data_IF_332540676272
#
_entry.id   IF_332540676272
#
_cell.length_a   1.000
_cell.length_b   1.000
_cell.length_c   1.000
_cell.angle_alpha   90.00
_cell.angle_beta   90.00
_cell.angle_gamma   90.00
#
_symmetry.space_group_name_H-M   'P 1'
#
loop_
_entity.id
_entity.type
_entity.pdbx_description
1 polymer ?
#
# COMPACT_ATOMS: atom_id res chain seq x y z
N UNK A 1 14.23 -14.99 -22.81
CA UNK A 1 14.45 -13.93 -22.07
C UNK A 1 13.67 -14.05 -20.83
N UNK A 2 14.66 -14.24 -19.32
CA UNK A 2 14.49 -14.65 -18.13
C UNK A 2 14.23 -13.36 -17.16
N UNK A 3 12.76 -12.99 -17.24
CA UNK A 3 12.06 -11.99 -16.36
C UNK A 3 12.20 -12.96 -14.34
N UNK A 4 11.82 -13.89 -14.34
CA UNK A 4 10.94 -14.82 -12.97
C UNK A 4 12.41 -14.95 -12.37
N UNK A 5 13.57 -15.52 -13.16
CA UNK A 5 14.96 -15.61 -12.48
C UNK A 5 15.76 -14.03 -11.95
N UNK A 6 15.23 -12.89 -12.57
CA UNK A 6 16.40 -11.96 -12.38
C UNK A 6 15.62 -10.77 -11.34
N UNK A 7 14.51 -11.33 -10.77
CA UNK A 7 13.80 -10.67 -10.06
C UNK A 7 13.44 -11.13 -8.65
N UNK A 8 13.44 -10.51 -7.57
CA UNK A 8 12.57 -10.84 -5.51
C UNK A 8 11.10 -11.01 -6.30
N UNK A 9 10.89 -12.21 -6.68
CA UNK A 9 9.33 -12.52 -6.57
C UNK A 9 8.66 -12.61 -5.16
N UNK A 10 7.39 -12.24 -4.85
CA UNK A 10 6.84 -13.11 -3.75
C UNK A 10 6.36 -14.29 -3.87
N UNK A 11 6.04 -15.30 -2.75
CA UNK A 11 6.04 -16.53 -3.07
C UNK A 11 4.74 -16.80 -3.62
N UNK A 12 3.68 -15.63 -3.41
CA UNK A 12 2.29 -16.05 -3.99
C UNK A 12 2.47 -15.48 -5.28
N UNK A 13 3.73 -14.62 -6.33
CA UNK A 13 3.58 -14.16 -7.47
C UNK A 13 2.80 -14.86 -8.68
N UNK A 14 2.74 -16.00 -8.78
CA UNK A 14 2.60 -17.03 -10.14
C UNK A 14 1.08 -16.93 -9.66
N UNK A 15 0.21 -16.88 -8.85
CA UNK A 15 -1.31 -16.93 -8.44
C UNK A 15 -1.71 -15.52 -8.39
N UNK A 16 -1.27 -14.79 -7.48
CA UNK A 16 -1.75 -13.38 -7.36
C UNK A 16 -1.62 -12.47 -7.66
N UNK A 17 -0.50 -12.13 -8.78
CA UNK A 17 0.06 -11.03 -9.05
C UNK A 17 0.51 -11.08 -11.09
N UNK A 18 0.76 -12.27 -11.21
CA UNK A 18 1.00 -12.69 -12.52
C UNK A 18 0.02 -12.68 -13.82
N UNK A 19 -1.71 -12.96 -13.00
CA UNK A 19 -2.15 -13.10 -13.98
C UNK A 19 -2.88 -11.27 -14.06
N UNK A 20 -2.38 -10.52 -13.14
CA UNK A 20 -3.14 -9.35 -13.33
C UNK A 20 -1.81 -8.54 -14.40
N UNK A 21 -0.58 -9.06 -14.50
CA UNK A 21 0.35 -8.43 -15.27
C UNK A 21 0.12 -8.78 -17.11
N UNK A 22 -0.21 -10.16 -17.10
CA UNK A 22 -0.28 -10.48 -18.15
C UNK A 22 -1.42 -10.22 -18.83
N UNK A 23 -2.40 -9.56 -17.91
CA UNK A 23 -3.67 -8.76 -18.52
C UNK A 23 -3.37 -7.80 -18.94
N UNK A 24 -2.67 -6.98 -17.99
CA UNK A 24 -2.36 -5.83 -18.27
C UNK A 24 -1.46 -5.41 -19.92
N UNK A 25 -0.43 -6.75 -19.60
CA UNK A 25 0.52 -6.60 -20.93
C UNK A 25 -0.40 -6.93 -21.77
N UNK A 26 -1.41 -7.86 -22.33
CA UNK A 26 -2.17 -8.49 -23.33
C UNK A 26 -3.07 -7.40 -23.42
N UNK A 27 -3.77 -6.25 -23.20
CA UNK A 27 -5.18 -5.31 -23.50
C UNK A 27 -3.60 -3.83 -23.55
N UNK A 28 -2.55 -3.74 -23.69
CA UNK A 28 -1.64 -2.81 -23.41
C UNK A 28 -1.57 -1.72 -22.18
N UNK A 29 -2.52 -2.26 -21.24
CA UNK A 29 -2.77 -1.54 -20.42
C UNK A 29 -1.50 -0.81 -19.33
N UNK A 30 -1.31 0.58 -19.14
CA UNK A 30 0.17 0.73 -17.99
C UNK A 30 -0.52 -0.50 -16.39
N UNK A 31 0.87 -1.01 -16.22
CA UNK A 31 0.86 -1.74 -14.82
C UNK A 31 1.96 -0.55 -14.24
N UNK A 32 1.32 0.09 -13.19
CA UNK A 32 2.62 1.21 -12.38
C UNK A 32 3.27 0.49 -10.89
N UNK A 33 4.11 0.31 -11.30
CA UNK A 33 4.77 -0.15 -9.81
C UNK A 33 4.75 1.31 -8.93
N UNK A 34 3.73 1.56 -8.12
CA UNK A 34 4.02 2.49 -7.06
C UNK A 34 5.06 2.28 -5.48
N UNK A 35 4.82 1.55 -5.44
CA UNK A 35 5.44 0.92 -4.03
C UNK A 35 7.01 1.75 -3.84
N UNK A 36 7.47 2.44 -2.87
CA UNK A 36 9.16 2.71 -2.39
C UNK A 36 9.97 1.30 -2.47
N UNK A 37 11.10 1.34 -3.00
CA UNK A 37 11.88 0.43 -3.25
C UNK A 37 12.23 0.05 -1.85
N UNK A 38 11.86 -1.01 -2.01
CA UNK A 38 12.64 -1.84 0.19
C UNK A 38 13.66 -1.33 0.43
N UNK A 39 14.81 -0.99 -0.16
CA UNK A 39 15.96 -0.57 0.53
C UNK A 39 15.66 0.77 1.01
N UNK A 40 15.04 1.94 0.67
CA UNK A 40 14.46 2.54 0.89
C UNK A 40 13.88 2.59 2.07
N UNK A 41 12.54 2.56 2.52
CA UNK A 41 11.97 2.07 3.19
C UNK A 41 12.52 1.39 4.54
N UNK A 42 13.68 0.43 4.25
CA UNK A 42 14.56 -0.34 5.16
C UNK A 42 15.73 0.97 5.84
N UNK A 43 16.02 1.82 5.33
CA UNK A 43 16.84 2.94 5.22
C UNK A 43 15.70 4.01 6.45
N UNK A 44 14.93 3.93 6.00
CA UNK A 44 13.76 4.66 7.15
C UNK A 44 13.67 4.00 8.67
N UNK A 45 13.19 2.64 8.35
CA UNK A 45 12.84 1.98 9.59
C UNK A 45 14.33 2.05 10.11
N UNK A 46 15.50 2.33 9.91
CA UNK A 46 16.93 2.11 10.64
C UNK A 46 17.25 3.35 11.35
N UNK A 47 16.53 4.63 10.79
CA UNK A 47 17.23 5.98 10.71
C UNK A 47 16.14 6.71 10.68
N UNK A 48 15.01 6.82 10.69
CA UNK A 48 14.18 7.93 10.08
C UNK A 48 13.97 8.54 8.94
N UNK A 49 13.09 9.49 8.96
CA UNK A 49 12.81 9.76 7.55
C UNK A 49 14.09 11.06 6.99
N UNK A 50 15.21 11.52 7.98
CA UNK A 50 15.89 12.12 7.56
C UNK A 50 17.30 11.09 6.93
N UNK A 51 16.98 9.71 6.60
CA UNK A 51 18.11 9.45 6.15
C UNK A 51 17.74 9.56 4.63
N UNK A 52 16.15 10.14 4.25
CA UNK A 52 16.34 9.45 3.11
C UNK A 52 16.88 11.30 2.05
N UNK A 53 17.50 12.14 2.83
CA UNK A 53 17.77 13.37 2.38
C UNK A 53 19.61 13.19 2.03
N UNK A 54 19.98 12.00 2.44
CA UNK A 54 21.31 11.24 2.08
C UNK A 54 20.82 10.60 0.37
N UNK A 55 19.41 10.74 -0.03
CA UNK A 55 19.84 9.63 -1.33
C UNK A 55 20.54 10.67 -2.39
N UNK A 56 20.96 10.22 -3.16
CA UNK A 56 21.49 10.58 -4.80
C UNK A 56 20.23 11.23 -5.49
N UNK A 57 20.21 12.55 -6.09
CA UNK A 57 19.49 12.94 -6.73
C UNK A 57 18.40 12.06 -7.37
N UNK A 58 18.71 11.18 -8.47
CA UNK A 58 18.20 10.18 -9.35
C UNK A 58 17.36 9.13 -8.37
N UNK A 59 17.71 8.98 -7.13
CA UNK A 59 17.08 8.08 -6.42
C UNK A 59 15.80 8.70 -5.71
N UNK A 60 15.44 10.33 -5.52
CA UNK A 60 14.33 11.02 -5.30
C UNK A 60 13.22 10.93 -5.93
N UNK A 61 13.84 10.49 -7.52
CA UNK A 61 12.46 10.22 -8.51
C UNK A 61 12.03 8.84 -7.79
N UNK A 62 11.89 7.78 -7.18
CA UNK A 62 11.31 7.26 -7.00
C UNK A 62 10.72 7.06 -5.72
N UNK A 63 10.71 8.31 -4.95
CA UNK A 63 9.62 8.32 -3.93
C UNK A 63 9.09 9.74 -3.73
N UNK A 64 7.95 9.60 -2.69
CA UNK A 64 7.34 10.94 -2.54
C UNK A 64 8.12 12.08 -1.90
N UNK A 65 7.84 13.34 -2.60
CA UNK A 65 8.45 14.51 -2.38
C UNK A 65 8.99 15.09 -0.37
N UNK A 66 10.35 15.23 -0.25
CA UNK A 66 10.72 15.45 0.67
C UNK A 66 10.19 17.03 1.11
N UNK A 67 9.61 16.70 2.58
CA UNK A 67 9.65 16.19 4.25
C UNK A 67 8.19 15.89 3.91
N UNK A 68 8.25 14.19 4.06
CA UNK A 68 7.33 13.62 4.11
C UNK A 68 6.03 13.68 5.18
N UNK A 69 5.09 14.28 4.82
CA UNK A 69 3.87 14.46 5.78
C UNK A 69 3.63 13.23 6.70
N UNK A 70 3.53 13.48 7.97
CA UNK A 70 3.37 12.02 9.20
C UNK A 70 2.72 12.60 10.30
N UNK A 71 1.64 11.89 10.45
CA UNK A 71 0.95 12.76 11.11
C UNK A 71 1.13 11.04 12.50
N UNK A 72 1.39 11.00 14.08
CA UNK A 72 1.88 9.71 14.70
C UNK A 72 0.89 9.56 14.89
N UNK A 73 -0.45 10.43 14.85
CA UNK A 73 -2.18 10.18 15.92
C UNK A 73 -3.01 9.27 15.31
N UNK A 74 -2.43 9.36 13.62
CA UNK A 74 -3.19 8.31 12.92
C UNK A 74 -3.39 6.78 13.39
N UNK A 75 -4.60 6.21 13.55
CA UNK A 75 -4.73 4.63 13.92
C UNK A 75 -3.56 3.94 13.47
N UNK A 76 -3.74 3.47 12.28
CA UNK A 76 -3.02 2.58 11.86
C UNK A 76 -1.29 2.77 12.53
N UNK A 77 -0.72 3.52 12.38
CA UNK A 77 0.61 4.13 12.96
C UNK A 77 0.51 3.88 14.31
N UNK A 78 -0.08 4.25 15.10
CA UNK A 78 -0.16 3.80 17.05
C UNK A 78 -0.33 2.12 16.69
N UNK A 79 -1.34 1.51 16.12
CA UNK A 79 -1.91 0.05 16.15
C UNK A 79 -0.53 -0.79 15.62
N UNK A 80 0.19 -0.10 14.58
CA UNK A 80 1.70 -0.90 14.39
C UNK A 80 2.69 -1.05 15.63
N UNK A 81 2.38 0.12 16.13
CA UNK A 81 3.89 -0.10 17.33
C UNK A 81 2.96 -0.85 18.71
N UNK A 82 1.74 -0.98 18.32
CA UNK A 82 1.51 -2.00 19.83
C UNK A 82 1.19 -3.43 19.15
N UNK A 83 1.27 -3.78 18.21
CA UNK A 83 1.11 -4.95 17.54
C UNK A 83 2.80 -5.03 17.27
N UNK A 84 3.77 -4.54 17.22
CA UNK A 84 5.01 -5.17 16.73
C UNK A 84 5.95 -5.29 18.12
N UNK A 85 5.02 -5.04 19.17
CA UNK A 85 5.53 -5.64 20.66
C UNK A 85 6.90 -4.74 21.04
N UNK A 86 7.82 -5.48 21.92
CA UNK A 86 8.57 -4.78 22.34
C UNK A 86 10.23 -5.26 21.15
N UNK A 87 10.15 -5.56 19.81
CA UNK A 87 10.56 -5.33 18.93
C UNK A 87 10.23 -4.11 17.78
N UNK A 88 9.28 -3.26 17.87
CA UNK A 88 8.81 -2.26 17.21
C UNK A 88 9.90 -1.10 17.43
N UNK A 89 10.32 -0.52 16.50
CA UNK A 89 11.26 0.49 16.71
C UNK A 89 10.28 1.68 16.70
N UNK A 90 10.45 2.94 17.17
CA UNK A 90 9.57 4.18 16.93
C UNK A 90 9.51 4.72 15.31
N UNK A 91 10.37 3.90 14.36
CA UNK A 91 10.89 4.08 13.21
C UNK A 91 9.81 2.98 12.13
N UNK A 92 9.22 2.28 12.84
CA UNK A 92 8.12 0.98 12.18
C UNK A 92 7.54 1.83 11.32
N UNK A 93 6.62 2.39 12.39
CA UNK A 93 5.27 3.15 11.55
C UNK A 93 5.44 4.29 10.34
N UNK A 94 7.23 5.18 10.87
CA UNK A 94 7.82 5.43 9.59
C UNK A 94 7.84 4.76 8.58
N UNK A 95 8.57 4.21 8.38
CA UNK A 95 8.79 3.12 7.30
C UNK A 95 7.79 2.53 7.09
N UNK A 96 6.53 2.86 7.16
CA UNK A 96 4.97 2.38 6.68
C UNK A 96 4.56 3.41 5.94
N UNK A 97 4.99 4.66 6.86
CA UNK A 97 4.38 6.03 6.26
C UNK A 97 4.91 6.25 5.20
N UNK A 98 6.41 6.64 4.80
CA UNK A 98 7.20 6.59 3.34
C UNK A 98 6.58 5.38 2.50
N UNK A 99 6.18 4.17 2.60
CA UNK A 99 5.46 3.11 1.49
C UNK A 99 4.12 4.17 1.06
N UNK A 100 3.50 4.31 2.06
CA UNK A 100 2.15 4.97 2.00
C UNK A 100 2.04 6.16 0.98
N UNK A 101 2.69 7.22 1.47
CA UNK A 101 3.16 8.11 1.12
C UNK A 101 3.82 8.42 -0.83
N UNK A 102 4.93 7.56 -0.94
CA UNK A 102 5.47 6.89 -1.96
C UNK A 102 4.64 6.46 -3.08
N UNK A 103 3.38 5.45 -2.80
CA UNK A 103 1.90 4.98 -3.29
C UNK A 103 1.25 6.19 -3.90
N UNK A 104 1.07 6.69 -2.93
CA UNK A 104 0.16 7.86 -3.25
C UNK A 104 0.26 9.13 -3.98
N UNK A 105 1.84 9.42 -4.17
CA UNK A 105 2.13 10.21 -4.76
C UNK A 105 2.76 9.08 -6.44
N UNK A 106 3.33 8.11 -6.81
CA UNK A 106 2.78 7.38 -8.03
C UNK A 106 1.52 7.34 -8.52
N UNK A 107 0.19 7.17 -7.24
CA UNK A 107 -0.96 7.13 -8.52
C UNK A 107 -1.09 8.43 -8.52
N UNK A 108 -0.95 9.79 -8.04
CA UNK A 108 -1.35 10.99 -8.60
C UNK A 108 -0.05 11.33 -9.64
N UNK A 109 0.91 11.00 -10.04
CA UNK A 109 1.79 11.17 -11.14
C UNK A 109 1.42 10.32 -12.40
N UNK A 110 0.44 9.35 -12.34
CA UNK A 110 0.21 8.15 -13.19
C UNK A 110 -1.54 8.25 -13.36
N UNK A 111 -2.00 9.16 -12.71
CA UNK A 111 -3.36 9.19 -12.71
C UNK A 111 -3.44 10.63 -13.60
N UNK A 112 -5.24 10.64 -14.41
CA UNK A 112 -5.73 11.49 -15.22
C UNK A 112 -6.91 12.22 -15.10
N UNK A 113 -7.51 12.96 -15.11
CA UNK A 113 -9.01 13.03 -14.75
C UNK A 113 -9.64 12.43 -16.15
N UNK A 114 -10.77 12.05 -15.06
CA UNK A 114 -11.76 10.87 -16.11
C UNK A 114 -11.37 9.95 -16.82
N UNK A 115 -10.53 9.32 -16.26
CA UNK A 115 -9.96 7.76 -16.53
C UNK A 115 -10.08 6.93 -14.46
N UNK A 116 -10.04 5.73 -14.40
CA UNK A 116 -10.05 5.14 -13.80
C UNK A 116 -8.89 4.45 -13.01
N UNK A 117 -8.14 4.38 -12.11
CA UNK A 117 -6.83 3.90 -11.62
C UNK A 117 -7.23 2.74 -10.84
N UNK A 118 -6.67 2.08 -10.61
CA UNK A 118 -6.83 0.67 -9.69
C UNK A 118 -5.42 0.40 -9.40
N UNK A 119 -5.51 0.37 -7.75
CA UNK A 119 -4.47 0.19 -7.21
C UNK A 119 -4.71 -0.94 -6.71
N UNK A 120 -3.74 -2.00 -6.70
CA UNK A 120 -3.93 -3.43 -5.95
C UNK A 120 -2.94 -2.89 -4.28
N UNK A 121 -3.28 -3.06 -3.23
CA UNK A 121 -2.81 -3.30 -2.24
C UNK A 121 -3.15 -4.14 -1.08
N UNK A 122 -2.10 -4.20 -0.01
CA UNK A 122 -2.02 -4.82 1.28
C UNK A 122 -3.28 -4.33 2.20
N UNK A 123 -4.19 -4.81 2.81
CA UNK A 123 -5.18 -4.05 3.38
C UNK A 123 -4.97 -3.10 4.18
N UNK A 124 -3.76 -2.66 5.05
CA UNK A 124 -3.16 -2.09 5.81
C UNK A 124 -2.87 -0.94 5.11
N UNK A 125 -2.56 -0.85 3.75
CA UNK A 125 -2.49 0.61 2.88
C UNK A 125 -3.72 1.22 2.70
N UNK A 126 -5.01 0.92 2.39
CA UNK A 126 -6.00 1.81 2.05
C UNK A 126 -7.50 1.19 3.49
N UNK A 127 -7.21 0.39 4.58
CA UNK A 127 -8.00 0.18 5.93
C UNK A 127 -8.83 1.90 6.46
N UNK A 128 -9.72 1.36 6.40
CA UNK A 128 -10.54 2.69 7.64
C UNK A 128 -10.04 4.05 6.79
N UNK A 129 -9.74 3.80 5.96
CA UNK A 129 -9.22 5.61 5.00
C UNK A 129 -7.99 5.78 5.29
N UNK A 130 -7.31 5.25 5.97
CA UNK A 130 -6.34 5.44 6.14
C UNK A 130 -5.05 5.06 5.45
N UNK A 131 -3.54 5.07 5.62
CA UNK A 131 -2.48 4.90 4.85
C UNK A 131 -2.77 5.57 3.45
N UNK A 132 -2.73 5.43 2.49
CA UNK A 132 -2.71 5.71 0.75
C UNK A 132 -3.81 6.59 0.89
N UNK A 133 -4.60 6.07 1.56
CA UNK A 133 -5.81 7.29 1.11
C UNK A 133 -5.95 8.54 2.00
N UNK A 134 -5.13 8.80 3.33
CA UNK A 134 -4.80 9.81 3.66
C UNK A 134 -3.77 10.82 2.87
N UNK A 135 -2.69 10.15 2.24
CA UNK A 135 -2.24 10.83 1.83
C UNK A 135 -2.15 11.04 0.33
N UNK A 136 -3.37 10.48 -0.59
CA UNK A 136 -4.33 10.96 -1.77
C UNK A 136 -4.87 12.49 -1.17
N UNK A 137 -5.72 12.52 0.19
CA UNK A 137 -6.50 13.14 0.62
C UNK A 137 -5.41 14.73 0.87
N UNK A 138 -4.43 14.56 1.42
CA UNK A 138 -3.31 15.31 1.89
C UNK A 138 -2.48 15.76 0.73
N UNK A 139 -2.16 15.29 -0.43
CA UNK A 139 -2.10 15.98 -1.45
C UNK A 139 -3.07 16.47 -2.55
N UNK A 140 -4.17 15.88 -2.80
CA UNK A 140 -4.72 15.98 -3.87
C UNK A 140 -6.22 16.25 -2.66
N UNK A 141 -7.08 17.04 -2.33
CA UNK A 141 -7.97 16.90 -1.98
C UNK A 141 -8.96 17.18 -3.03
N UNK A 142 -10.09 16.34 -2.89
CA UNK A 142 -11.70 16.47 -4.03
C UNK A 142 -11.35 15.24 -4.63
N UNK A 143 -10.69 14.06 -4.87
CA UNK A 143 -10.81 12.94 -5.30
C UNK A 143 -11.79 12.03 -5.12
N UNK A 144 -12.73 11.49 -6.08
CA UNK A 144 -13.49 10.14 -6.31
C UNK A 144 -12.87 8.50 -5.51
N UNK A 145 -12.61 8.18 -4.47
CA UNK A 145 -11.76 7.33 -3.82
C UNK A 145 -13.07 6.17 -3.37
N UNK A 146 -12.71 5.33 -4.25
CA UNK A 146 -13.34 4.23 -3.56
C UNK A 146 -12.66 3.05 -3.06
N UNK A 147 -12.72 2.50 -1.95
CA UNK A 147 -11.92 1.37 -1.48
C UNK A 147 -12.77 -0.07 -1.44
N UNK A 148 -12.02 -0.77 -1.48
CA UNK A 148 -12.73 -2.29 -1.56
C UNK A 148 -12.17 -3.08 -0.99
N UNK A 149 -12.49 -3.46 0.59
CA UNK A 149 -11.70 -4.47 1.45
C UNK A 149 -12.17 -5.91 1.32
N UNK A 150 -11.14 -6.77 1.67
CA UNK A 150 -11.68 -8.38 2.01
C UNK A 150 -11.44 -8.64 3.53
N UNK A 151 -12.71 -9.22 3.77
CA UNK A 151 -12.37 -9.58 5.61
C UNK A 151 -12.33 -11.19 5.66
N UNK A 152 -12.10 -12.23 6.24
CA UNK A 152 -12.51 -12.90 6.24
C UNK A 152 -13.47 -13.73 8.15
N UNK A 153 -14.57 -14.13 7.69
CA UNK A 153 -15.54 -14.50 8.82
C UNK A 153 -15.76 -15.73 8.52
N UNK A 154 -16.32 -16.62 9.79
CA UNK A 154 -17.16 -17.58 9.66
C UNK A 154 -18.27 -17.71 9.11
N UNK A 155 -19.40 -17.09 8.78
CA UNK A 155 -20.17 -16.49 8.85
C UNK A 155 -20.58 -15.39 7.81
N UNK A 156 -20.46 -15.60 6.33
CA UNK A 156 -20.77 -14.30 5.07
C UNK A 156 -22.21 -13.75 5.02
N UNK A 157 -23.36 -14.30 6.06
CA UNK A 157 -24.60 -13.99 5.42
C UNK A 157 -25.17 -12.52 6.33
N UNK A 158 -23.50 -12.18 6.91
CA UNK A 158 -23.84 -10.64 7.75
C UNK A 158 -22.43 -10.31 7.70
N UNK A 159 -22.23 -9.01 8.21
CA UNK A 159 -20.77 -8.61 8.06
C UNK A 159 -21.14 -8.32 9.55
N UNK A 160 -19.72 -8.96 10.03
CA UNK A 160 -19.14 -8.76 11.37
C UNK A 160 -19.17 -7.25 12.25
N UNK A 161 -19.18 -6.89 13.43
CA UNK A 161 -19.47 -5.62 13.59
C UNK A 161 -17.87 -4.75 13.52
N UNK A 162 -16.88 -5.50 13.75
CA UNK A 162 -15.32 -5.07 13.53
C UNK A 162 -14.76 -4.90 11.93
N UNK A 163 -15.61 -5.30 10.86
CA UNK A 163 -15.14 -4.54 9.71
C UNK A 163 -16.17 -3.87 9.18
N UNK A 164 -16.94 -3.32 10.15
CA UNK A 164 -17.90 -2.42 9.55
C UNK A 164 -17.27 -0.77 9.62
N UNK A 165 -17.14 -0.19 8.36
CA UNK A 165 -16.14 0.71 8.14
C UNK A 165 -14.83 0.77 7.79
N UNK A 166 -14.91 -0.37 7.30
CA UNK A 166 -13.45 -0.96 6.98
C UNK A 166 -13.04 -0.04 5.63
N UNK A 167 -13.80 -0.14 4.52
CA UNK A 167 -13.89 0.65 3.38
C UNK A 167 -15.30 0.65 2.69
N UNK A 168 -15.15 1.65 1.62
CA UNK A 168 -16.30 1.92 0.92
C UNK A 168 -17.35 0.47 0.27
N UNK A 169 -16.63 -0.55 0.13
CA UNK A 169 -17.26 -2.28 0.25
C UNK A 169 -16.97 -2.89 0.36
N UNK A 170 -16.98 -4.24 1.16
CA UNK A 170 -16.57 -4.93 2.14
C UNK A 170 -16.95 -6.30 1.14
N UNK A 171 -16.09 -7.00 0.78
CA UNK A 171 -15.91 -8.50 0.42
C UNK A 171 -15.76 -9.40 1.47
N UNK A 172 -17.18 -10.05 2.14
CA UNK A 172 -16.00 -11.19 3.17
C UNK A 172 -16.32 -12.39 2.37
N UNK A 173 -15.23 -13.07 3.15
CA UNK A 173 -14.50 -14.41 2.34
C UNK A 173 -14.99 -15.68 3.25
N UNK A 174 -15.34 -16.54 3.47
CA UNK A 174 -15.68 -17.86 4.46
C UNK A 174 -14.08 -18.10 4.69
N UNK A 175 -13.72 -17.76 5.73
CA UNK A 175 -12.72 -18.48 6.56
C UNK A 175 -11.69 -19.66 6.26
N UNK A 176 -12.90 -20.74 5.97
CA UNK A 176 -12.33 -22.15 5.19
C UNK A 176 -11.83 -21.95 3.51
N UNK A 177 -11.50 -21.03 2.69
CA UNK A 177 -11.48 -20.67 1.78
C UNK A 177 -9.86 -20.66 1.78
N UNK A 178 -9.61 -21.36 0.41
CA UNK A 178 -8.33 -22.20 0.84
C UNK A 178 -7.32 -20.38 0.03
N UNK A 179 -6.35 -20.42 1.00
CA UNK A 179 -5.28 -19.26 1.20
C UNK A 179 -3.90 -19.73 -0.06
N UNK A 180 -3.76 -18.59 -1.11
CA UNK A 180 -2.74 -18.91 -1.99
C UNK A 180 -1.18 -18.58 -1.10
N UNK A 181 -0.76 -18.47 -0.15
CA UNK A 181 0.19 -18.30 0.67
C UNK A 181 -0.14 -18.85 2.18
#
# INVERSE_FOLDING_TARGET
DKFEPEVKLWKNYKTDYKPLLEFANTHGLPFIATNIPRRYASMVNKGGFEILDSLEEGALDYIAPLPLPYDPEIKSYKDMLEMGGGHATENLPRAQAAKDATMAWSILENYSSGKLFIHYNGSYHSTIFEGIIWYLNYYRPGLNIVTIETVTQKETGKLEDENKGAASFIVVIPENMTTTY
#
